data_IF_080737696665
#
_entry.id   IF_080737696665
#
_cell.length_a   1.000
_cell.length_b   1.000
_cell.length_c   1.000
_cell.angle_alpha   90.00
_cell.angle_beta   90.00
_cell.angle_gamma   90.00
#
_symmetry.space_group_name_H-M   'P 1'
#
loop_
_entity.id
_entity.type
_entity.pdbx_description
1 polymer ?
#
# COMPACT_ATOMS: atom_id res chain seq x y z
N UNK A 1 -13.99 -19.38 4.46
CA UNK A 1 -13.37 -18.55 3.15
C UNK A 1 -12.04 -18.26 2.73
N UNK A 2 -12.06 -18.60 0.99
CA UNK A 2 -10.19 -18.39 0.41
C UNK A 2 -9.76 -16.80 0.23
N UNK A 3 -8.87 -16.42 1.08
CA UNK A 3 -7.86 -15.16 0.51
C UNK A 3 -6.94 -15.47 -0.47
N UNK A 4 -7.59 -15.24 -1.78
CA UNK A 4 -6.64 -15.16 -2.95
C UNK A 4 -6.11 -13.82 -2.86
N UNK A 5 -4.61 -14.01 -3.09
CA UNK A 5 -3.86 -12.56 -3.52
C UNK A 5 -2.89 -13.27 -4.49
N UNK A 6 -2.62 -12.57 -5.71
CA UNK A 6 -2.16 -13.27 -6.83
C UNK A 6 -0.93 -11.48 -7.37
N UNK A 7 0.10 -11.94 -7.55
CA UNK A 7 1.31 -10.81 -8.02
C UNK A 7 0.91 -9.80 -9.09
N UNK A 8 0.60 -10.58 -10.12
CA UNK A 8 0.49 -9.54 -11.09
C UNK A 8 -0.99 -8.71 -10.98
N UNK A 9 -1.98 -9.23 -10.16
CA UNK A 9 -2.53 -7.84 -9.89
C UNK A 9 -2.53 -6.94 -8.15
N UNK A 10 -1.85 -6.97 -7.81
CA UNK A 10 -1.25 -7.07 -6.65
C UNK A 10 -0.03 -5.78 -7.18
N UNK A 11 0.81 -6.34 -8.23
CA UNK A 11 1.55 -5.08 -9.12
C UNK A 11 0.78 -3.77 -10.21
N UNK A 12 -0.38 -4.54 -10.57
CA UNK A 12 -1.91 -3.48 -10.95
C UNK A 12 -2.23 -2.51 -10.20
N UNK A 13 -2.74 -2.67 -9.32
CA UNK A 13 -2.86 -2.08 -8.09
C UNK A 13 -1.99 -1.05 -7.54
N UNK A 14 -0.88 -1.77 -7.15
CA UNK A 14 0.09 -0.43 -6.69
C UNK A 14 0.23 0.58 -7.96
N UNK A 15 0.67 -0.10 -8.87
CA UNK A 15 0.85 0.96 -9.70
C UNK A 15 -0.34 2.06 -9.98
N UNK A 16 -1.32 1.51 -10.43
CA UNK A 16 -2.17 2.69 -9.92
C UNK A 16 -2.35 3.37 -9.48
N UNK A 17 -2.17 3.46 -7.72
CA UNK A 17 -1.70 3.79 -7.17
C UNK A 17 -0.51 4.90 -6.61
N UNK A 18 0.35 4.57 -7.40
CA UNK A 18 1.53 5.49 -7.80
C UNK A 18 1.52 6.68 -8.86
N UNK A 19 0.69 5.64 -9.97
CA UNK A 19 0.57 6.53 -11.26
C UNK A 19 -0.77 7.54 -10.86
N UNK A 20 -2.00 7.70 -9.97
CA UNK A 20 -2.78 8.12 -9.57
C UNK A 20 -2.02 9.51 -8.54
N UNK A 21 -1.04 8.89 -7.55
CA UNK A 21 -0.69 9.91 -6.49
C UNK A 21 0.74 10.76 -7.72
N UNK A 22 1.10 9.82 -8.69
CA UNK A 22 2.19 10.99 -9.70
C UNK A 22 1.08 12.14 -10.48
N UNK A 23 -0.37 12.07 -10.95
CA UNK A 23 -1.00 12.55 -11.37
C UNK A 23 -1.49 13.69 -10.76
N UNK A 24 -1.80 13.48 -9.65
CA UNK A 24 -2.67 13.87 -9.05
C UNK A 24 -1.70 15.12 -8.01
N UNK A 25 -0.43 14.91 -8.33
CA UNK A 25 0.89 16.02 -7.17
C UNK A 25 0.87 15.33 -5.92
N UNK A 26 0.48 14.06 -5.54
CA UNK A 26 0.37 13.59 -4.14
C UNK A 26 1.89 13.04 -3.77
N UNK A 27 2.15 13.62 -2.76
CA UNK A 27 3.88 13.06 -2.24
C UNK A 27 3.87 11.77 -1.31
N UNK A 28 2.94 10.96 -1.01
CA UNK A 28 3.33 9.45 -0.29
C UNK A 28 1.79 8.96 -0.69
N UNK A 29 2.09 7.49 -0.71
CA UNK A 29 1.26 6.16 -1.07
C UNK A 29 1.86 5.42 0.01
N UNK A 30 1.04 4.95 0.89
CA UNK A 30 1.21 4.20 2.00
C UNK A 30 0.24 2.91 1.46
N UNK A 31 1.40 2.03 1.83
CA UNK A 31 0.68 0.10 1.74
C UNK A 31 0.34 0.03 2.70
N UNK A 32 -0.89 -0.58 2.94
CA UNK A 32 -1.49 -1.18 3.99
C UNK A 32 -1.96 -2.67 4.12
N UNK A 33 -1.71 -3.53 5.25
CA UNK A 33 -1.62 -4.62 5.19
C UNK A 33 -1.60 -5.25 6.85
N UNK A 34 -2.01 -6.60 6.41
CA UNK A 34 -1.95 -7.32 7.70
C UNK A 34 -0.74 -8.58 7.19
N UNK A 35 0.25 -8.26 6.94
CA UNK A 35 1.30 -9.54 6.40
C UNK A 35 2.48 -9.65 8.04
N UNK A 36 2.06 -9.29 8.94
CA UNK A 36 2.68 -9.69 10.38
C UNK A 36 1.77 -11.36 11.11
N UNK A 37 0.33 -11.44 10.62
CA UNK A 37 -0.06 -12.54 10.35
C UNK A 37 -0.11 -13.07 9.10
N UNK A 38 -0.90 -12.63 8.02
CA UNK A 38 -0.72 -13.18 6.69
C UNK A 38 0.16 -13.11 6.08
N UNK A 39 1.29 -13.88 6.49
CA UNK A 39 3.05 -13.45 5.49
C UNK A 39 2.63 -13.96 4.55
N UNK A 40 2.41 -15.04 3.65
CA UNK A 40 2.06 -15.58 2.05
C UNK A 40 1.24 -14.24 1.02
N UNK A 41 0.50 -14.19 1.65
CA UNK A 41 -0.72 -13.35 1.40
C UNK A 41 -0.82 -12.03 0.97
N UNK A 42 -0.77 -11.52 2.51
CA UNK A 42 -0.49 -9.88 2.86
C UNK A 42 0.86 -9.63 2.53
N UNK A 43 1.90 -10.62 2.41
CA UNK A 43 3.27 -10.03 2.17
C UNK A 43 3.81 -10.41 1.32
N UNK A 44 2.86 -11.03 -0.06
CA UNK A 44 3.27 -10.96 -1.22
C UNK A 44 2.69 -9.41 -1.90
N UNK A 45 1.46 -9.14 -1.40
CA UNK A 45 1.23 -7.68 -1.81
C UNK A 45 2.05 -6.81 -1.04
N UNK A 46 2.35 -6.42 -0.13
CA UNK A 46 3.60 -5.83 0.63
C UNK A 46 5.00 -5.62 -0.34
N UNK A 47 5.50 -6.90 -0.84
CA UNK A 47 6.97 -6.72 -1.76
C UNK A 47 6.62 -6.24 -2.85
N UNK A 48 5.26 -6.17 -3.35
CA UNK A 48 4.90 -6.11 -4.73
C UNK A 48 5.01 -4.08 -4.98
N UNK A 49 4.01 -4.12 -3.39
CA UNK A 49 4.40 -2.67 -3.63
C UNK A 49 5.49 -2.14 -3.59
N UNK A 50 6.57 -2.53 -2.81
CA UNK A 50 7.67 -2.25 -2.57
C UNK A 50 8.13 -2.25 -3.95
N UNK A 51 8.16 -3.24 -4.83
CA UNK A 51 9.19 -3.42 -5.93
C UNK A 51 8.36 -2.26 -6.83
N UNK A 52 6.93 -2.25 -7.01
CA UNK A 52 6.73 -0.98 -7.90
C UNK A 52 6.90 0.30 -7.34
N UNK A 53 6.77 0.63 -6.08
CA UNK A 53 7.35 2.19 -5.35
C UNK A 53 8.80 2.63 -6.14
N UNK A 54 10.21 1.45 -6.85
CA UNK A 54 11.36 1.50 -7.09
C UNK A 54 11.12 2.54 -8.43
N UNK A 55 10.16 2.53 -9.33
CA UNK A 55 9.75 2.85 -10.17
C UNK A 55 9.19 4.50 -10.33
N UNK A 56 8.76 4.74 -9.05
CA UNK A 56 8.81 6.14 -8.79
C UNK A 56 9.11 6.92 -7.14
N UNK A 57 10.54 6.99 -7.66
CA UNK A 57 11.53 7.73 -6.79
C UNK A 57 11.24 9.31 -5.79
N UNK A 58 10.06 9.71 -6.72
CA UNK A 58 10.01 10.68 -6.19
C UNK A 58 8.35 10.79 -5.48
N UNK A 59 7.92 10.02 -4.87
CA UNK A 59 6.84 9.11 -3.53
C UNK A 59 7.76 8.57 -3.12
N UNK A 60 7.09 9.02 -1.80
CA UNK A 60 7.63 8.64 -0.57
C UNK A 60 6.43 7.35 -0.77
N UNK A 61 7.66 5.88 -0.08
CA UNK A 61 6.30 4.93 0.19
C UNK A 61 6.39 4.51 1.89
N UNK A 62 5.76 4.06 2.48
CA UNK A 62 5.38 3.48 3.81
C UNK A 62 4.78 2.08 3.46
N UNK A 63 4.55 1.44 4.33
CA UNK A 63 4.10 0.39 5.03
C UNK A 63 3.38 0.73 6.44
N UNK A 64 1.91 0.25 6.51
CA UNK A 64 1.12 0.12 7.82
C UNK A 64 0.72 -1.32 7.77
N UNK A 65 0.59 -1.13 8.93
CA UNK A 65 -0.56 -2.67 9.59
C UNK A 65 -1.72 -2.19 9.62
N UNK A 66 -2.84 -2.81 9.28
CA UNK A 66 -3.90 -2.15 8.99
C UNK A 66 -4.89 -2.18 10.86
N UNK A 67 -4.65 -2.43 11.63
CA UNK A 67 -4.98 -2.42 13.24
C UNK A 67 -4.42 -0.90 13.61
N UNK A 68 -2.96 -0.64 13.02
CA UNK A 68 -2.34 0.44 13.59
C UNK A 68 -3.04 1.57 12.57
N UNK A 69 -3.36 1.52 11.28
CA UNK A 69 -3.78 2.46 10.33
C UNK A 69 -5.27 2.57 10.14
N UNK A 70 -6.06 2.34 11.16
CA UNK A 70 -7.71 2.34 11.35
C UNK A 70 -7.45 3.47 12.68
N UNK A 71 -6.61 3.01 13.87
CA UNK A 71 -6.00 3.71 14.84
C UNK A 71 -5.62 5.26 14.57
N UNK A 72 -5.15 5.21 13.55
CA UNK A 72 -4.09 6.55 13.29
C UNK A 72 -4.99 7.33 12.57
N UNK A 73 -5.95 6.95 11.41
CA UNK A 73 -6.82 7.54 11.03
C UNK A 73 -7.75 8.02 11.63
N UNK A 74 -8.49 7.64 12.58
CA UNK A 74 -8.90 8.00 14.00
C UNK A 74 -8.35 9.24 14.25
N UNK A 75 -7.29 8.82 14.84
CA UNK A 75 -6.35 9.90 16.06
C UNK A 75 -5.56 11.15 14.96
N UNK A 76 -4.94 10.65 14.26
CA UNK A 76 -4.79 12.06 13.72
C UNK A 76 -5.00 11.58 11.68
N UNK A 77 -5.76 11.86 10.92
CA UNK A 77 -5.98 11.65 9.50
C UNK A 77 -5.00 12.17 8.74
N UNK A 78 -4.27 13.23 9.07
CA UNK A 78 -3.98 14.45 7.93
C UNK A 78 -2.55 13.70 7.42
N UNK A 79 -2.47 12.85 8.29
CA UNK A 79 -1.07 12.01 8.01
C UNK A 79 -0.95 11.12 6.85
N UNK A 80 -2.35 10.88 6.73
CA UNK A 80 -2.30 10.08 5.27
C UNK A 80 -2.62 11.02 3.63
N UNK A 81 -2.13 10.40 2.64
CA UNK A 81 -2.26 11.24 1.30
C UNK A 81 -2.96 9.99 0.10
N UNK A 82 -2.01 8.87 0.20
CA UNK A 82 -3.09 7.95 -1.02
C UNK A 82 -2.40 6.33 -0.05
N UNK A 83 -3.72 6.09 0.49
CA UNK A 83 -4.06 4.33 0.90
C UNK A 83 -3.84 3.45 -0.40
N UNK A 84 -2.92 2.37 -0.30
CA UNK A 84 -3.48 0.97 -0.97
C UNK A 84 -3.51 0.10 -0.20
N UNK A 85 -4.31 -1.01 -0.75
CA UNK A 85 -4.72 -2.19 0.30
C UNK A 85 -5.46 -3.05 -0.60
N UNK A 86 -4.93 -4.61 -0.06
CA UNK A 86 -5.57 -5.92 -0.94
C UNK A 86 -7.20 -6.12 -0.74
#
# INVERSE_FOLDING_TARGET
CLKIVTQEKSKRIAKFAFDYATKHGRKKVTAVHKANIMKLGDGLFLRCCEEVSELYPKIKFESMIIDNCCMQLVSNPYQFDVLVMP
#
